data_IF_771458529554
#
_entry.id   IF_771458529554
#
_cell.length_a   1.000
_cell.length_b   1.000
_cell.length_c   1.000
_cell.angle_alpha   90.00
_cell.angle_beta   90.00
_cell.angle_gamma   90.00
#
_symmetry.space_group_name_H-M   'P 1'
#
loop_
_entity.id
_entity.type
_entity.pdbx_description
1 polymer ?
#
# COMPACT_ATOMS: atom_id res chain seq x y z
N UNK A 1 -11.69 7.83 -5.35
CA UNK A 1 -9.95 7.67 -5.74
C UNK A 1 -9.21 6.61 -6.78
N UNK A 2 -8.32 7.11 -7.18
CA UNK A 2 -7.51 5.68 -8.22
C UNK A 2 -6.06 5.57 -7.76
N UNK A 3 -5.43 4.59 -7.71
CA UNK A 3 -4.15 4.15 -7.40
C UNK A 3 -3.41 3.46 -8.00
N UNK A 4 -2.51 3.69 -8.63
CA UNK A 4 -1.70 3.14 -9.60
C UNK A 4 -0.43 2.62 -9.31
N UNK A 5 -0.04 1.02 -9.19
CA UNK A 5 0.85 0.75 -8.57
C UNK A 5 1.88 0.35 -10.18
N UNK A 6 2.95 1.25 -10.06
CA UNK A 6 3.42 1.15 -11.62
C UNK A 6 4.68 0.27 -11.07
N UNK A 7 5.73 0.42 -10.02
CA UNK A 7 6.47 -1.04 -9.54
C UNK A 7 7.17 -1.03 -8.04
N UNK A 8 7.86 -1.59 -7.85
CA UNK A 8 8.36 -1.65 -6.41
C UNK A 8 9.93 -1.77 -7.08
N UNK A 9 11.01 -1.39 -6.11
CA UNK A 9 12.70 -1.73 -6.32
C UNK A 9 12.58 -1.82 -4.92
N UNK A 10 13.83 -2.52 -4.99
CA UNK A 10 14.29 -2.97 -3.95
C UNK A 10 13.78 -3.81 -2.73
N UNK A 11 12.99 -4.71 -3.05
CA UNK A 11 11.85 -5.28 -2.04
C UNK A 11 12.49 -6.23 -1.45
N UNK A 12 12.45 -6.54 -0.14
CA UNK A 12 13.57 -8.12 0.73
C UNK A 12 13.15 -9.04 -0.08
N UNK A 13 14.22 -10.03 -0.51
CA UNK A 13 13.70 -11.62 -1.19
C UNK A 13 13.79 -12.56 -0.42
N UNK A 14 12.51 -13.24 -0.03
CA UNK A 14 12.47 -14.55 0.83
C UNK A 14 12.96 -15.72 0.30
N UNK A 15 13.06 -15.66 -1.21
CA UNK A 15 13.19 -17.55 -1.65
C UNK A 15 14.61 -17.36 -1.69
N UNK A 16 14.70 -18.71 -1.60
CA UNK A 16 16.43 -19.36 -2.04
C UNK A 16 16.31 -20.56 -2.79
N UNK A 17 17.16 -20.31 -3.76
CA UNK A 17 16.80 -21.31 -5.24
C UNK A 17 18.03 -22.62 -4.36
N UNK A 18 17.09 -24.11 -4.23
CA UNK A 18 17.47 -24.82 -3.82
C UNK A 18 18.92 -25.61 -4.56
N UNK A 19 18.77 -24.84 -5.91
CA UNK A 19 19.96 -25.51 -7.07
C UNK A 19 21.02 -24.44 -7.16
N UNK A 20 20.54 -22.97 -6.95
CA UNK A 20 21.35 -22.15 -7.22
C UNK A 20 21.96 -21.22 -6.27
N UNK A 21 21.51 -21.28 -5.40
CA UNK A 21 21.51 -20.12 -3.70
C UNK A 21 21.11 -19.31 -4.80
N UNK A 22 20.69 -18.91 -5.60
CA UNK A 22 20.06 -17.51 -5.50
C UNK A 22 19.07 -16.98 -4.86
N UNK A 23 18.72 -16.01 -4.43
CA UNK A 23 17.46 -14.94 -3.88
C UNK A 23 16.56 -14.88 -4.74
N UNK A 24 15.58 -14.59 -4.69
CA UNK A 24 13.84 -14.36 -5.14
C UNK A 24 13.06 -14.04 -4.99
N UNK A 25 11.95 -13.44 -5.13
CA UNK A 25 10.67 -13.49 -4.59
C UNK A 25 9.96 -13.06 -5.51
N UNK A 26 8.19 -13.49 -5.44
CA UNK A 26 7.19 -13.73 -5.89
C UNK A 26 6.08 -12.56 -5.93
N UNK A 27 6.32 -11.14 -6.49
CA UNK A 27 6.08 -10.16 -5.16
C UNK A 27 4.64 -9.92 -6.04
N UNK A 28 3.82 -9.41 -5.08
CA UNK A 28 2.49 -8.57 -4.98
C UNK A 28 2.18 -7.66 -4.08
N UNK A 29 1.37 -6.37 -4.44
CA UNK A 29 0.94 -5.65 -3.92
C UNK A 29 -0.69 -5.42 -3.20
N UNK A 30 -1.00 -5.31 -2.42
CA UNK A 30 -2.38 -5.55 -1.73
C UNK A 30 -2.62 -3.95 -0.91
N UNK A 31 -3.93 -3.76 -1.82
CA UNK A 31 -4.79 -2.29 -1.33
C UNK A 31 -5.81 -2.09 -0.64
N UNK A 32 -6.30 -1.68 0.25
CA UNK A 32 -7.75 -1.03 0.68
C UNK A 32 -7.82 -0.04 1.23
N UNK A 33 -8.71 0.48 1.93
CA UNK A 33 -9.31 2.39 2.45
C UNK A 33 -9.70 1.24 3.57
N UNK A 34 -9.34 1.99 5.06
CA UNK A 34 -9.69 1.62 6.29
C UNK A 34 -11.15 1.68 6.09
N UNK A 35 -11.74 0.85 6.76
CA UNK A 35 -13.17 0.49 6.99
C UNK A 35 -13.73 -0.26 5.50
N UNK A 36 -13.26 -0.74 4.67
CA UNK A 36 -13.27 -1.29 3.54
C UNK A 36 -12.54 -2.37 3.46
N UNK A 37 -11.61 -3.12 4.40
CA UNK A 37 -10.74 -4.37 4.19
C UNK A 37 -11.41 -5.52 3.90
N UNK A 38 -12.76 -5.28 3.77
CA UNK A 38 -13.69 -6.60 2.82
C UNK A 38 -13.35 -6.32 1.58
N UNK A 39 -13.24 -5.10 0.93
CA UNK A 39 -12.73 -4.61 -0.27
C UNK A 39 -11.31 -4.25 -0.70
N UNK A 40 -10.51 -5.29 -0.59
CA UNK A 40 -9.12 -5.41 -0.49
C UNK A 40 -9.07 -5.68 -2.24
N UNK A 41 -7.81 -5.27 -2.59
CA UNK A 41 -7.80 -4.69 -4.35
C UNK A 41 -6.12 -5.38 -4.16
N UNK A 42 -5.59 -6.54 -5.00
CA UNK A 42 -4.70 -7.53 -5.36
C UNK A 42 -4.16 -7.13 -7.24
N UNK A 43 -2.86 -6.61 -6.66
CA UNK A 43 -2.07 -6.82 -8.29
C UNK A 43 -2.31 -8.19 -8.92
N UNK A 44 -1.64 -8.72 -10.19
CA UNK A 44 -1.34 -9.89 -10.55
C UNK A 44 0.57 -10.01 -9.89
N UNK A 45 0.48 -11.10 -10.02
CA UNK A 45 2.08 -11.37 -8.90
C UNK A 45 3.27 -11.49 -10.04
N UNK A 46 4.20 -11.05 -9.83
CA UNK A 46 5.28 -10.40 -10.49
C UNK A 46 6.68 -11.71 -10.21
N UNK A 47 6.43 -12.67 -11.07
CA UNK A 47 7.37 -13.95 -10.35
C UNK A 47 8.60 -14.02 -10.72
N UNK A 48 9.68 -14.60 -9.92
CA UNK A 48 10.86 -14.44 -10.05
C UNK A 48 11.49 -13.26 -9.86
N UNK A 49 11.39 -12.21 -9.21
CA UNK A 49 12.39 -11.15 -8.96
C UNK A 49 13.73 -11.29 -8.32
N UNK A 50 14.99 -11.14 -9.12
CA UNK A 50 16.57 -11.24 -8.82
C UNK A 50 16.58 -9.88 -7.98
N UNK A 51 16.26 -8.87 -8.09
CA UNK A 51 16.61 -7.64 -7.58
C UNK A 51 15.49 -7.00 -6.94
N UNK A 52 14.58 -7.46 -6.37
CA UNK A 52 13.32 -6.57 -5.48
C UNK A 52 12.37 -6.15 -6.83
N UNK A 53 13.11 -5.57 -7.77
CA UNK A 53 11.75 -4.90 -8.68
C UNK A 53 10.81 -5.73 -9.23
N UNK A 54 9.73 -4.84 -9.14
CA UNK A 54 8.16 -5.69 -9.46
C UNK A 54 8.04 -4.68 -10.43
N UNK A 55 6.98 -5.17 -11.93
CA UNK A 55 6.53 -4.14 -12.80
C UNK A 55 4.61 -4.28 -12.79
N UNK A 56 4.02 -3.89 -12.37
CA UNK A 56 2.58 -3.91 -12.21
C UNK A 56 2.05 -3.36 -12.90
N UNK A 57 2.17 -1.72 -13.51
CA UNK A 57 1.03 -1.06 -13.61
C UNK A 57 -0.21 -1.20 -13.38
N UNK A 58 -0.95 -1.68 -12.46
CA UNK A 58 -1.68 -2.06 -11.58
C UNK A 58 -2.72 -0.88 -11.43
N UNK A 59 -3.91 -1.10 -11.39
CA UNK A 59 -5.29 0.30 -10.96
C UNK A 59 -6.11 -0.71 -10.23
N UNK A 60 -5.98 0.39 -8.59
CA UNK A 60 -6.84 0.28 -7.73
C UNK A 60 -8.17 1.31 -7.85
N UNK A 61 -9.12 1.11 -8.16
CA UNK A 61 -10.32 1.71 -8.00
C UNK A 61 -11.16 1.87 -6.70
N UNK A 62 -11.14 3.30 -5.86
CA UNK A 62 -11.97 2.96 -4.49
C UNK A 62 -12.96 3.52 -4.27
N UNK A 63 -14.13 3.72 -4.56
CA UNK A 63 -15.74 4.45 -4.93
C UNK A 63 -15.45 5.07 -3.58
N UNK A 64 -15.92 6.11 -3.60
CA UNK A 64 -16.19 7.07 -1.84
C UNK A 64 -16.70 8.31 -2.36
N UNK A 65 -17.10 8.90 -1.31
CA UNK A 65 -17.83 9.91 -0.97
C UNK A 65 -16.98 10.86 0.13
N UNK A 66 -16.66 12.41 -0.02
CA UNK A 66 -15.50 12.93 0.65
C UNK A 66 -16.56 14.27 0.99
N UNK A 67 -16.56 14.63 2.53
CA UNK A 67 -17.02 15.16 3.81
C UNK A 67 -16.20 15.92 4.25
N UNK A 68 -15.92 17.51 3.00
CA UNK A 68 -14.76 17.89 3.56
C UNK A 68 -14.77 18.92 4.93
N UNK A 69 -15.91 18.87 5.25
CA UNK A 69 -16.05 19.71 6.69
C UNK A 69 -15.70 18.66 7.87
N UNK A 70 -15.50 17.70 7.76
CA UNK A 70 -15.19 16.52 8.79
C UNK A 70 -13.74 15.83 7.84
N UNK A 71 -13.51 16.32 6.84
CA UNK A 71 -12.32 15.54 6.33
C UNK A 71 -12.40 14.21 6.50
N UNK A 72 -13.72 13.37 6.62
CA UNK A 72 -13.62 12.28 6.18
C UNK A 72 -14.42 11.45 5.17
N UNK A 73 -13.65 10.28 4.37
CA UNK A 73 -14.70 9.51 3.46
C UNK A 73 -16.12 8.98 4.52
N UNK A 74 -16.82 9.23 2.77
CA UNK A 74 -18.31 8.43 3.26
C UNK A 74 -18.68 7.06 2.64
N UNK A 75 -19.09 6.06 3.01
CA UNK A 75 -19.49 4.74 2.00
C UNK A 75 -20.40 4.17 2.52
N UNK A 76 -21.18 3.59 1.31
CA UNK A 76 -22.73 3.12 1.69
C UNK A 76 -22.60 1.64 1.42
N UNK A 77 -22.67 0.91 3.00
CA UNK A 77 -22.64 -0.26 3.00
C UNK A 77 -23.73 -1.35 2.96
N UNK A 78 -24.53 -2.49 2.38
CA UNK A 78 -25.42 -3.22 2.92
C UNK A 78 -25.22 -4.32 3.67
N UNK A 79 -25.70 -4.18 4.99
CA UNK A 79 -25.19 -5.22 6.38
C UNK A 79 -25.30 -6.68 5.81
N UNK A 80 -26.54 -6.90 4.48
CA UNK A 80 -26.55 -8.01 4.10
C UNK A 80 -26.76 -8.20 2.88
N UNK A 81 -27.16 -9.32 1.81
CA UNK A 81 -27.47 -9.49 0.88
C UNK A 81 -28.83 -9.45 0.44
N UNK A 82 -29.77 -9.30 1.87
CA UNK A 82 -30.97 -9.14 1.74
C UNK A 82 -31.20 -8.58 2.41
N UNK A 83 -30.53 -7.50 3.05
CA UNK A 83 -30.72 -5.94 3.54
C UNK A 83 -31.51 -4.63 2.32
N UNK A 84 -32.27 -3.78 2.44
CA UNK A 84 -32.76 -3.32 1.48
C UNK A 84 -32.09 -1.68 1.80
N UNK A 85 -31.81 -1.13 3.40
CA UNK A 85 -31.14 -0.48 3.84
C UNK A 85 -29.75 -0.46 3.46
N UNK A 86 -29.46 0.83 3.13
CA UNK A 86 -28.03 0.74 3.05
C UNK A 86 -27.60 2.14 4.22
N UNK A 87 -26.30 1.50 4.51
CA UNK A 87 -26.15 2.32 6.55
C UNK A 87 -24.88 2.92 5.74
N UNK A 88 -25.31 4.69 5.65
CA UNK A 88 -23.57 4.88 5.40
C UNK A 88 -22.90 5.15 6.74
N UNK A 89 -21.18 4.59 6.57
CA UNK A 89 -20.40 5.00 7.50
C UNK A 89 -19.57 6.04 7.20
N UNK A 90 -19.02 6.71 7.84
CA UNK A 90 -17.97 7.96 7.66
C UNK A 90 -16.45 7.29 9.08
N UNK A 91 -15.71 7.70 7.89
CA UNK A 91 -14.70 7.08 8.54
C UNK A 91 -13.10 7.86 8.06
N UNK A 92 -12.29 7.86 8.84
CA UNK A 92 -10.90 8.33 8.59
C UNK A 92 -10.79 7.93 6.92
N UNK A 93 -9.84 8.88 6.14
CA UNK A 93 -9.42 8.56 4.61
C UNK A 93 -7.93 7.94 4.70
N UNK A 94 -7.95 7.03 4.98
CA UNK A 94 -6.81 6.05 5.42
C UNK A 94 -6.80 4.94 4.21
N UNK A 95 -5.42 5.04 3.21
CA UNK A 95 -5.35 3.97 2.58
C UNK A 95 -3.93 3.00 3.04
N UNK A 96 -3.97 2.05 3.13
CA UNK A 96 -3.31 0.97 3.53
C UNK A 96 -3.16 0.49 1.73
N UNK A 97 -1.72 -0.20 2.18
CA UNK A 97 -0.51 -1.24 1.00
C UNK A 97 0.19 -1.86 1.41
N UNK A 98 0.05 -2.79 0.91
CA UNK A 98 1.12 -3.87 1.54
C UNK A 98 1.86 -4.80 0.17
N UNK A 99 2.98 -4.96 0.46
CA UNK A 99 3.85 -5.94 -0.36
C UNK A 99 4.13 -7.19 0.11
N UNK A 100 4.11 -8.02 -0.53
CA UNK A 100 4.12 -9.81 0.18
C UNK A 100 4.82 -10.56 -0.82
N UNK A 101 5.39 -11.46 -0.67
CA UNK A 101 5.69 -12.63 -1.51
C UNK A 101 4.97 -13.17 -1.20
N UNK A 102 4.40 -13.97 -2.78
CA UNK A 102 3.43 -15.18 -3.31
C UNK A 102 4.02 -16.65 -3.01
N UNK A 103 3.60 -17.64 -1.97
CA UNK A 103 4.15 -18.46 -1.78
C UNK A 103 3.39 -20.08 -2.57
N UNK A 104 4.36 -20.54 -3.03
CA UNK A 104 3.22 -21.61 -3.83
C UNK A 104 2.77 -22.51 -2.99
N UNK A 105 3.63 -22.91 -1.99
CA UNK A 105 3.27 -24.08 -1.26
C UNK A 105 3.08 -23.85 0.55
N UNK A 106 3.61 -22.11 0.78
CA UNK A 106 3.44 -21.93 2.09
C UNK A 106 1.98 -20.86 2.25
N UNK A 107 1.87 -19.98 3.45
CA UNK A 107 1.21 -19.14 3.28
C UNK A 107 2.17 -17.72 2.77
N UNK A 108 1.60 -17.08 2.10
CA UNK A 108 2.33 -15.34 1.77
C UNK A 108 3.03 -14.84 2.57
N UNK A 109 4.25 -14.52 2.66
CA UNK A 109 4.90 -13.84 3.75
C UNK A 109 5.13 -12.40 3.33
N UNK A 110 4.59 -11.42 4.72
CA UNK A 110 4.81 -10.43 4.86
C UNK A 110 6.13 -9.52 4.25
N UNK A 111 6.05 -8.90 3.21
CA UNK A 111 7.40 -7.92 3.04
C UNK A 111 7.61 -6.51 3.72
N UNK A 112 6.17 -5.75 3.85
CA UNK A 112 6.05 -4.75 4.61
C UNK A 112 4.87 -3.87 4.18
N UNK A 113 4.55 -2.84 4.66
CA UNK A 113 3.33 -1.64 4.85
C UNK A 113 3.72 -0.48 4.87
N UNK A 114 2.82 0.55 3.86
CA UNK A 114 2.79 1.98 4.00
C UNK A 114 1.12 2.39 4.68
N UNK A 115 0.68 3.29 5.48
CA UNK A 115 -0.53 4.04 5.64
C UNK A 115 -0.56 5.12 5.28
N UNK A 116 -1.31 5.67 4.51
CA UNK A 116 -1.42 7.18 4.20
C UNK A 116 -2.75 7.56 4.65
N UNK A 117 -2.32 8.62 5.37
CA UNK A 117 -3.69 9.44 5.36
C UNK A 117 -3.62 10.77 4.39
N UNK A 118 -5.02 10.07 3.89
CA UNK A 118 -5.28 11.23 2.57
C UNK A 118 -5.42 12.27 2.67
N UNK A 119 -5.87 12.61 3.59
CA UNK A 119 -5.64 14.45 4.20
C UNK A 119 -4.17 14.86 4.45
N UNK A 120 -3.46 14.32 4.61
CA UNK A 120 -2.11 14.51 5.06
C UNK A 120 -1.10 13.20 5.05
N UNK A 121 -0.07 13.46 4.02
CA UNK A 121 0.56 12.35 3.82
C UNK A 121 1.95 13.22 3.27
N UNK A 122 3.48 12.27 3.87
CA UNK A 122 4.40 12.77 3.28
C UNK A 122 4.76 12.78 1.37
N UNK A 123 5.19 13.77 0.91
CA UNK A 123 5.14 14.02 -0.29
C UNK A 123 6.13 13.12 -0.45
N UNK A 124 5.70 11.81 -1.65
CA UNK A 124 6.97 10.72 -2.27
C UNK A 124 7.84 11.20 -3.11
N UNK A 125 8.90 10.62 -2.67
CA UNK A 125 10.15 10.85 -3.48
C UNK A 125 10.47 10.66 -4.77
N UNK A 126 10.75 11.19 -5.77
CA UNK A 126 10.91 11.27 -7.32
C UNK A 126 11.39 10.34 -8.08
N UNK A 127 13.05 9.41 -7.35
CA UNK A 127 13.15 8.29 -7.89
C UNK A 127 13.36 7.48 -6.55
N UNK A 128 13.25 6.07 -6.61
CA UNK A 128 13.42 5.20 -5.63
C UNK A 128 15.08 5.04 -4.61
N UNK A 129 16.08 5.19 -5.12
CA UNK A 129 16.92 5.86 -4.56
C UNK A 129 16.91 6.98 -3.03
N UNK A 130 15.76 8.15 -3.36
CA UNK A 130 15.41 9.05 -2.96
C UNK A 130 14.22 8.73 -1.28
N UNK A 131 13.77 7.34 -1.43
CA UNK A 131 12.82 6.85 -1.09
C UNK A 131 13.22 6.77 0.61
N UNK A 132 13.52 7.23 1.51
CA UNK A 132 13.99 6.53 2.42
C UNK A 132 13.02 6.00 3.90
N UNK A 133 13.19 5.32 4.45
CA UNK A 133 12.57 5.64 6.23
C UNK A 133 12.30 7.10 7.01
N UNK A 134 12.92 7.57 6.31
CA UNK A 134 12.97 9.39 7.50
C UNK A 134 12.06 10.04 6.91
N UNK A 135 11.38 9.61 5.66
CA UNK A 135 10.18 10.13 4.91
C UNK A 135 8.85 9.70 5.90
N UNK A 136 8.54 8.65 6.77
CA UNK A 136 7.98 8.46 7.62
C UNK A 136 8.03 8.55 8.96
N UNK A 137 9.25 8.39 9.28
CA UNK A 137 10.27 8.98 10.95
C UNK A 137 9.90 10.20 11.29
N UNK A 138 10.16 11.03 10.18
CA UNK A 138 10.26 12.53 10.50
C UNK A 138 9.30 13.02 9.68
N UNK A 139 8.05 12.84 9.99
CA UNK A 139 6.69 13.15 9.13
C UNK A 139 6.57 14.62 9.23
N UNK A 140 7.30 15.38 10.53
CA UNK A 140 6.92 16.89 11.35
C UNK A 140 7.58 17.44 9.84
N UNK A 141 9.15 17.64 9.16
CA UNK A 141 10.37 18.05 8.51
C UNK A 141 9.60 17.54 7.53
N UNK A 142 8.66 17.09 6.67
CA UNK A 142 8.40 16.99 5.36
C UNK A 142 7.54 17.52 4.97
N UNK A 143 7.38 18.05 3.46
CA UNK A 143 6.01 18.93 2.90
C UNK A 143 4.77 17.98 2.85
N UNK A 144 3.88 18.26 3.88
CA UNK A 144 2.36 17.60 3.70
C UNK A 144 1.42 17.41 2.76
N UNK A 145 1.22 16.41 2.41
CA UNK A 145 0.18 16.77 0.56
C UNK A 145 -1.22 16.22 1.07
N UNK A 146 -2.13 16.65 0.18
CA UNK A 146 -3.63 16.17 0.65
C UNK A 146 -4.05 15.92 -0.54
N UNK A 147 -4.39 14.77 -1.26
CA UNK A 147 -5.23 14.57 -2.39
C UNK A 147 -6.37 15.24 -2.82
N UNK A 148 -7.02 15.93 -1.59
CA UNK A 148 -8.43 16.10 -2.17
C UNK A 148 -7.61 17.77 -2.23
N UNK A 149 -6.69 18.21 -1.96
CA UNK A 149 -6.72 19.64 -2.43
C UNK A 149 -5.35 19.20 -3.92
N UNK A 150 -4.67 18.06 -3.90
CA UNK A 150 -4.04 17.90 -4.95
C UNK A 150 -4.51 17.01 -6.00
N UNK A 151 -5.28 17.10 -6.62
CA UNK A 151 -6.01 15.89 -7.47
C UNK A 151 -4.84 14.70 -8.20
N UNK A 152 -3.78 14.69 -8.19
CA UNK A 152 -2.82 13.70 -8.88
C UNK A 152 -1.59 14.04 -8.42
N UNK A 153 -0.62 12.78 -7.44
CA UNK A 153 0.93 12.83 -7.25
C UNK A 153 1.42 11.53 -8.25
N UNK A 154 2.51 11.56 -7.63
CA UNK A 154 3.25 10.63 -8.35
C UNK A 154 4.68 10.57 -7.58
N UNK A 155 4.72 9.20 -6.88
CA UNK A 155 6.31 9.38 -6.35
C UNK A 155 6.23 8.20 -6.01
N UNK A 156 7.42 7.99 -4.71
CA UNK A 156 7.84 6.73 -4.22
C UNK A 156 7.84 7.01 -3.13
N UNK A 157 7.05 5.80 -1.71
CA UNK A 157 7.35 5.94 -0.81
C UNK A 157 7.95 4.42 -0.13
N UNK A 158 8.09 4.68 0.95
CA UNK A 158 8.94 3.25 1.61
C UNK A 158 7.89 2.37 2.25
N UNK A 159 8.13 1.65 2.17
CA UNK A 159 7.30 0.08 2.90
C UNK A 159 8.31 -0.13 3.55
N UNK A 160 7.66 -0.16 5.30
CA UNK A 160 7.61 -0.49 6.78
C UNK A 160 7.55 -2.06 7.20
N UNK A 161 8.64 -2.67 7.17
CA UNK A 161 8.15 -3.66 8.44
C UNK A 161 8.82 -3.41 9.98
N UNK A 162 7.93 -4.14 10.38
CA UNK A 162 8.74 -4.41 11.61
C UNK A 162 9.26 -5.97 12.11
N UNK A 163 10.47 -5.26 12.77
CA UNK A 163 11.71 -6.62 12.85
C UNK A 163 11.20 -7.20 14.23
N UNK A 164 11.55 -8.42 14.43
CA UNK A 164 11.46 -9.09 15.56
C UNK A 164 11.41 -8.19 17.01
N UNK A 165 11.96 -7.08 16.48
CA UNK A 165 12.63 -6.29 18.22
C UNK A 165 11.52 -5.03 17.82
N UNK A 166 10.09 -5.02 17.19
CA UNK A 166 9.75 -3.73 17.09
C UNK A 166 9.96 -2.68 16.42
N UNK A 167 11.15 -2.52 15.93
CA UNK A 167 11.40 -1.53 15.39
C UNK A 167 10.95 -1.43 13.86
N UNK A 168 10.76 -0.18 13.11
CA UNK A 168 10.91 -0.41 11.71
C UNK A 168 11.63 -0.16 10.64
N UNK A 169 11.85 -0.79 9.98
CA UNK A 169 12.93 -1.53 9.07
C UNK A 169 12.43 -1.26 7.43
N UNK A 170 13.26 -0.18 6.70
CA UNK A 170 12.44 -0.20 5.48
C UNK A 170 12.98 -1.63 4.55
N UNK A 171 11.73 -1.91 3.79
CA UNK A 171 11.64 -3.57 2.89
C UNK A 171 11.10 -2.93 1.34
#
# INVERSE_FOLDING_TARGET
MRVIIWNTDEVVLEDDDIFTGEKSSDIFVRGWLKGQQEDKQDTDVHYHSLTGEGNFNWRFVYPFDYLMAEEKIVISKKESMFAWDETEYKIPARLNIQVWDADHFSADDFLGAIELDLNRFPRGAKTAKQCSIDMVLNEQEMPMVSIFKQKRIKGWWPFVARDENDEMELT
#
